data_IF_400984023672
#
_entry.id   IF_400984023672
#
_cell.length_a   1.000
_cell.length_b   1.000
_cell.length_c   1.000
_cell.angle_alpha   90.00
_cell.angle_beta   90.00
_cell.angle_gamma   90.00
#
_symmetry.space_group_name_H-M   'P 1'
#
loop_
_entity.id
_entity.type
_entity.pdbx_description
1 polymer ?
#
# COMPACT_ATOMS: atom_id res chain seq x y z
N UNK A 1 78.13 18.48 -47.90
CA UNK A 1 76.65 18.03 -47.82
C UNK A 1 76.20 18.77 -48.51
N UNK A 2 75.72 18.45 -49.84
CA UNK A 2 74.76 19.43 -50.64
C UNK A 2 73.34 19.79 -50.27
N UNK A 3 73.52 21.23 -50.95
CA UNK A 3 72.16 21.94 -49.93
C UNK A 3 71.15 21.68 -50.95
N UNK A 4 70.17 20.69 -50.66
CA UNK A 4 69.42 19.90 -51.34
C UNK A 4 67.91 21.42 -51.58
N UNK A 5 67.95 21.60 -53.03
CA UNK A 5 67.12 23.02 -53.12
C UNK A 5 65.48 23.02 -52.50
N UNK A 6 64.70 24.36 -52.06
CA UNK A 6 63.34 24.13 -51.53
C UNK A 6 62.31 23.26 -52.31
N UNK A 7 62.94 23.21 -53.53
CA UNK A 7 61.74 22.56 -54.71
C UNK A 7 62.13 20.79 -54.61
N UNK A 8 63.20 20.28 -54.19
CA UNK A 8 63.58 19.12 -53.98
C UNK A 8 62.62 18.58 -53.07
N UNK A 9 63.19 19.31 -51.51
CA UNK A 9 62.18 19.24 -50.59
C UNK A 9 60.70 19.31 -50.58
N UNK A 10 60.32 20.49 -51.44
CA UNK A 10 58.95 20.26 -51.71
C UNK A 10 58.66 18.91 -52.64
N UNK A 11 59.40 18.27 -53.26
CA UNK A 11 58.50 16.84 -53.79
C UNK A 11 58.86 16.06 -53.16
N UNK A 12 59.46 15.81 -52.13
CA UNK A 12 59.78 14.31 -51.29
C UNK A 12 59.00 14.28 -50.02
N UNK A 13 59.03 16.00 -49.34
CA UNK A 13 57.95 15.73 -48.00
C UNK A 13 56.54 15.68 -48.55
N UNK A 14 56.24 14.87 -47.91
CA UNK A 14 54.88 14.41 -47.47
C UNK A 14 54.20 14.53 -46.29
N UNK A 15 54.15 15.43 -45.45
CA UNK A 15 53.81 15.19 -44.00
C UNK A 15 52.10 15.61 -43.86
N UNK A 16 51.52 15.89 -43.12
CA UNK A 16 50.17 16.09 -42.50
C UNK A 16 49.80 17.25 -42.90
N UNK A 17 50.83 18.13 -42.37
CA UNK A 17 50.40 19.55 -42.22
C UNK A 17 50.50 20.05 -43.36
N UNK A 18 50.98 19.95 -44.67
CA UNK A 18 50.92 19.96 -46.09
C UNK A 18 50.25 19.59 -46.78
N UNK A 19 50.02 18.43 -46.59
CA UNK A 19 48.50 18.05 -46.99
C UNK A 19 47.30 18.39 -46.71
N UNK A 20 47.28 18.93 -45.73
CA UNK A 20 46.03 19.70 -45.21
C UNK A 20 46.59 21.11 -46.23
N UNK A 21 47.70 21.82 -46.17
CA UNK A 21 47.79 23.23 -46.37
C UNK A 21 47.19 23.15 -47.65
N UNK A 22 47.57 21.56 -49.04
CA UNK A 22 47.26 21.70 -50.14
C UNK A 22 45.90 21.75 -50.80
N UNK A 23 45.54 20.80 -49.57
CA UNK A 23 43.56 20.75 -49.94
C UNK A 23 43.24 20.87 -48.80
N UNK A 24 42.47 22.54 -48.90
CA UNK A 24 41.82 23.01 -48.31
C UNK A 24 40.62 22.61 -48.30
N UNK A 25 40.09 21.72 -48.91
CA UNK A 25 38.15 21.91 -49.61
C UNK A 25 38.50 20.43 -48.66
N UNK A 26 39.21 19.86 -48.51
CA UNK A 26 39.11 18.45 -47.37
C UNK A 26 39.44 18.53 -46.18
N UNK A 27 40.18 19.46 -45.64
CA UNK A 27 40.47 20.48 -44.15
C UNK A 27 39.30 20.42 -44.08
N UNK A 28 38.62 21.65 -44.64
CA UNK A 28 36.85 22.43 -44.31
C UNK A 28 36.21 21.85 -44.12
N UNK A 29 35.95 20.66 -45.17
CA UNK A 29 34.95 19.59 -44.72
C UNK A 29 35.13 18.64 -43.29
N UNK A 30 36.62 17.90 -43.48
CA UNK A 30 36.62 17.31 -41.67
C UNK A 30 36.59 18.24 -41.14
N UNK A 31 36.37 19.57 -40.88
CA UNK A 31 36.45 20.76 -39.75
C UNK A 31 34.78 20.29 -39.66
N UNK A 32 34.26 20.88 -40.54
CA UNK A 32 33.14 21.07 -40.57
C UNK A 32 32.07 19.48 -39.97
N UNK A 33 32.84 18.44 -40.47
CA UNK A 33 32.65 16.97 -40.20
C UNK A 33 32.50 16.88 -38.84
N UNK A 34 33.85 17.61 -38.04
CA UNK A 34 34.19 17.27 -36.49
C UNK A 34 33.10 18.05 -35.92
N UNK A 35 32.82 19.24 -36.59
CA UNK A 35 32.00 19.94 -35.97
C UNK A 35 30.61 19.61 -35.46
N UNK A 36 29.99 19.09 -36.86
CA UNK A 36 28.68 18.15 -36.64
C UNK A 36 28.50 17.29 -35.67
N UNK A 37 29.81 16.43 -35.36
CA UNK A 37 29.90 15.09 -35.35
C UNK A 37 29.82 15.15 -33.31
N UNK A 38 30.84 16.47 -33.39
CA UNK A 38 30.63 17.25 -32.06
C UNK A 38 29.72 17.51 -31.63
N UNK A 39 28.73 18.54 -32.10
CA UNK A 39 27.63 18.85 -32.02
C UNK A 39 26.72 18.23 -31.44
N UNK A 40 26.53 16.68 -32.45
CA UNK A 40 25.47 15.58 -32.37
C UNK A 40 25.73 15.15 -31.55
N UNK A 41 27.14 14.27 -31.03
CA UNK A 41 27.59 13.99 -29.87
C UNK A 41 27.30 14.71 -28.22
N UNK A 42 27.34 16.23 -28.52
CA UNK A 42 26.98 17.04 -27.11
C UNK A 42 25.53 17.09 -26.91
N UNK A 43 25.05 16.89 -28.02
CA UNK A 43 23.31 16.75 -27.75
C UNK A 43 22.65 16.09 -27.56
N UNK A 44 23.25 14.62 -27.89
CA UNK A 44 23.16 12.86 -27.61
C UNK A 44 23.72 12.61 -26.14
N UNK A 45 24.66 13.26 -26.12
CA UNK A 45 25.27 13.08 -24.63
C UNK A 45 24.49 12.56 -23.11
N UNK A 46 24.54 11.43 -22.51
CA UNK A 46 23.92 11.34 -21.53
C UNK A 46 24.29 11.97 -20.48
N UNK A 47 23.69 13.28 -19.61
CA UNK A 47 24.06 13.90 -18.82
C UNK A 47 23.75 13.03 -17.01
N UNK A 48 25.19 13.11 -16.54
CA UNK A 48 25.11 12.92 -15.14
C UNK A 48 25.76 13.67 -13.61
N UNK A 49 24.75 13.88 -13.02
CA UNK A 49 25.70 15.23 -12.39
C UNK A 49 26.66 14.64 -11.21
N UNK A 50 26.94 12.99 -11.18
CA UNK A 50 27.84 12.46 -10.45
C UNK A 50 28.16 11.08 -10.96
N UNK A 51 29.56 10.59 -11.02
CA UNK A 51 30.10 9.74 -10.98
C UNK A 51 29.37 8.37 -10.45
N UNK A 52 29.26 7.50 -10.53
CA UNK A 52 28.28 5.76 -10.54
C UNK A 52 29.18 5.59 -9.45
N UNK A 53 29.07 5.24 -8.02
CA UNK A 53 29.98 4.45 -7.23
C UNK A 53 29.46 2.91 -7.25
N UNK A 54 30.34 2.25 -7.86
CA UNK A 54 29.52 0.71 -7.21
C UNK A 54 28.97 0.28 -5.92
N UNK A 55 28.38 0.49 -5.66
CA UNK A 55 28.04 -0.17 -4.15
C UNK A 55 28.53 -1.46 -3.95
N UNK A 56 29.46 -1.79 -3.21
CA UNK A 56 29.92 -2.95 -2.63
C UNK A 56 29.62 -3.69 -1.52
N UNK A 57 28.00 -3.41 -1.16
CA UNK A 57 27.46 -4.01 -0.06
C UNK A 57 26.04 -4.86 0.08
N UNK A 58 25.82 -6.01 0.26
CA UNK A 58 24.85 -6.56 0.32
C UNK A 58 24.13 -7.31 1.69
N UNK A 59 23.23 -7.52 1.88
CA UNK A 59 22.70 -7.93 2.70
C UNK A 59 21.68 -8.98 2.76
N UNK A 60 21.80 -10.15 3.57
CA UNK A 60 21.20 -11.29 3.67
C UNK A 60 20.50 -10.98 4.68
N UNK A 61 18.99 -11.59 4.92
CA UNK A 61 18.40 -11.24 5.95
C UNK A 61 17.31 -12.75 6.19
N UNK A 62 17.22 -13.39 7.11
CA UNK A 62 16.34 -14.58 7.59
C UNK A 62 15.28 -14.30 8.73
N UNK A 63 14.07 -15.14 8.53
CA UNK A 63 12.98 -14.57 9.44
C UNK A 63 13.09 -16.06 9.97
N UNK A 64 13.30 -15.87 11.69
CA UNK A 64 13.13 -17.95 12.07
C UNK A 64 12.02 -17.16 13.25
N UNK A 65 10.46 -17.67 13.07
CA UNK A 65 9.22 -17.31 14.16
C UNK A 65 9.37 -18.17 14.93
N UNK A 66 9.83 -17.71 16.58
CA UNK A 66 9.88 -18.27 18.11
C UNK A 66 11.23 -18.95 18.39
N UNK A 67 12.01 -18.86 17.24
CA UNK A 67 13.53 -18.77 18.00
C UNK A 67 14.10 -18.06 18.58
N UNK A 68 14.94 -18.39 19.69
CA UNK A 68 16.08 -17.39 20.41
C UNK A 68 17.26 -16.94 19.43
N UNK A 69 17.38 -16.22 20.33
CA UNK A 69 18.76 -14.94 19.74
C UNK A 69 19.83 -16.11 19.18
N UNK A 70 20.10 -17.11 20.24
CA UNK A 70 20.91 -18.18 20.37
C UNK A 70 21.20 -18.91 19.65
N UNK A 71 19.91 -19.45 19.44
CA UNK A 71 19.76 -20.99 18.36
C UNK A 71 19.88 -20.15 16.77
N UNK A 72 19.55 -19.06 16.77
CA UNK A 72 19.20 -18.18 15.11
C UNK A 72 20.79 -18.26 14.81
N UNK A 73 21.64 -17.38 15.97
CA UNK A 73 23.06 -17.18 15.85
C UNK A 73 23.56 -18.57 15.29
N UNK A 74 23.40 -19.30 16.33
CA UNK A 74 23.97 -21.20 15.55
C UNK A 74 23.67 -21.97 14.36
N UNK A 75 22.48 -21.62 14.39
CA UNK A 75 21.58 -22.77 12.89
C UNK A 75 21.14 -21.73 11.96
N UNK A 76 21.52 -20.56 11.97
CA UNK A 76 20.77 -19.44 10.88
C UNK A 76 21.78 -18.32 10.25
N UNK A 77 22.74 -17.71 11.59
CA UNK A 77 23.17 -16.63 10.98
C UNK A 77 25.11 -17.44 10.37
N UNK A 78 25.53 -18.30 11.65
CA UNK A 78 26.74 -18.73 11.06
C UNK A 78 26.63 -19.39 9.94
N UNK A 79 25.62 -20.25 9.67
CA UNK A 79 25.70 -21.01 8.45
C UNK A 79 26.03 -20.01 7.27
N UNK A 80 25.09 -19.04 7.12
CA UNK A 80 25.05 -17.66 6.03
C UNK A 80 26.42 -17.32 5.99
N UNK A 81 27.01 -16.86 7.30
CA UNK A 81 27.98 -16.23 7.18
C UNK A 81 29.18 -16.94 6.27
N UNK A 82 29.25 -18.19 7.14
CA UNK A 82 30.52 -19.11 6.05
C UNK A 82 29.92 -19.73 4.45
N UNK A 83 28.87 -19.37 3.82
CA UNK A 83 28.58 -19.38 2.74
C UNK A 83 29.11 -18.53 2.00
N UNK A 84 28.70 -16.82 2.48
CA UNK A 84 28.91 -15.92 2.33
C UNK A 84 31.07 -15.84 1.91
N UNK A 85 31.13 -16.07 3.44
CA UNK A 85 32.83 -16.02 3.14
C UNK A 85 33.39 -16.47 2.42
N UNK A 86 32.60 -17.59 1.77
CA UNK A 86 33.18 -18.68 0.84
C UNK A 86 33.70 -18.09 -0.37
N UNK A 87 33.17 -16.54 -0.52
CA UNK A 87 33.37 -16.29 -1.81
C UNK A 87 34.54 -15.26 -1.85
N UNK A 88 35.61 -15.72 -2.74
CA UNK A 88 37.04 -15.01 -2.50
C UNK A 88 36.83 -13.33 -3.26
N UNK A 89 35.90 -12.80 -3.25
CA UNK A 89 35.16 -12.13 -3.77
C UNK A 89 34.98 -10.54 -2.54
N UNK A 90 35.05 -11.53 -1.39
CA UNK A 90 34.81 -10.98 -0.29
C UNK A 90 35.79 -10.12 0.33
N UNK A 91 35.82 -9.30 0.81
CA UNK A 91 37.14 -8.12 1.58
C UNK A 91 37.58 -9.11 2.81
N UNK A 92 38.53 -9.26 3.04
CA UNK A 92 39.09 -9.76 4.37
C UNK A 92 39.05 -8.80 6.02
N UNK A 93 38.77 -9.08 6.64
CA UNK A 93 38.03 -8.57 7.77
C UNK A 93 39.74 -7.61 8.10
N UNK A 94 39.53 -6.45 8.26
CA UNK A 94 40.60 -5.87 8.51
C UNK A 94 40.33 -4.71 9.83
N UNK A 95 41.32 -3.81 10.30
CA UNK A 95 40.90 -2.96 11.44
C UNK A 95 39.67 -1.81 11.24
N UNK A 96 39.16 -1.19 10.07
CA UNK A 96 38.12 -0.34 9.48
C UNK A 96 37.13 -0.98 8.59
N UNK A 97 37.59 -2.88 8.43
CA UNK A 97 36.52 -3.45 7.66
C UNK A 97 35.85 -4.60 8.22
N UNK A 98 34.79 -4.97 7.90
CA UNK A 98 34.50 -6.36 8.71
C UNK A 98 34.46 -7.57 7.07
N UNK A 99 34.39 -7.06 6.04
CA UNK A 99 34.57 -8.64 5.40
C UNK A 99 32.64 -9.06 5.73
N UNK A 100 32.34 -9.74 6.19
CA UNK A 100 31.07 -10.44 6.64
C UNK A 100 30.80 -9.89 8.05
N UNK A 101 29.77 -9.21 8.27
CA UNK A 101 29.24 -8.69 9.57
C UNK A 101 27.78 -8.97 9.68
N UNK A 102 27.66 -9.73 11.21
CA UNK A 102 25.84 -10.28 11.38
C UNK A 102 25.45 -9.20 12.38
N UNK A 103 24.44 -9.63 12.60
CA UNK A 103 23.59 -9.17 13.77
C UNK A 103 22.23 -10.36 13.62
N UNK A 104 22.20 -10.74 15.20
CA UNK A 104 21.23 -11.99 15.39
C UNK A 104 20.38 -10.84 16.53
N UNK A 105 19.42 -11.30 16.26
CA UNK A 105 18.04 -11.00 17.12
C UNK A 105 16.98 -11.87 17.17
N UNK A 106 16.07 -12.09 18.08
CA UNK A 106 14.96 -13.40 18.34
C UNK A 106 13.91 -12.84 17.17
N UNK A 107 13.61 -14.06 16.65
CA UNK A 107 13.29 -14.08 15.73
C UNK A 107 13.08 -14.11 14.38
N UNK A 108 15.02 -12.98 14.01
CA UNK A 108 15.56 -12.72 12.75
C UNK A 108 16.86 -12.56 13.11
N UNK A 109 17.93 -12.67 11.57
CA UNK A 109 18.75 -12.57 11.34
C UNK A 109 19.29 -11.68 10.27
N UNK A 110 20.66 -11.16 10.71
CA UNK A 110 20.83 -10.08 9.61
C UNK A 110 21.79 -10.05 9.48
N UNK A 111 22.44 -10.33 7.90
CA UNK A 111 24.13 -10.46 7.65
C UNK A 111 24.61 -9.93 6.60
N UNK A 112 25.55 -8.57 6.77
CA UNK A 112 26.44 -8.33 5.68
C UNK A 112 27.50 -8.53 4.80
N UNK A 113 27.67 -8.05 3.86
CA UNK A 113 28.92 -8.82 3.32
C UNK A 113 29.15 -7.44 2.12
N UNK A 114 30.82 -7.26 2.40
CA UNK A 114 31.53 -5.94 1.88
C UNK A 114 32.47 -7.12 0.60
N UNK A 115 31.57 -6.55 -0.24
CA UNK A 115 33.48 -7.01 -1.82
C UNK A 115 34.45 -6.19 -1.43
N UNK A 116 35.75 -6.83 -1.96
CA UNK A 116 36.51 -6.20 -2.07
C UNK A 116 37.02 -4.95 -3.10
N UNK A 117 37.88 -4.05 -3.02
CA UNK A 117 37.72 -2.68 -3.59
C UNK A 117 38.73 -3.19 -5.10
N UNK A 118 38.91 -4.08 -5.46
CA UNK A 118 39.74 -4.47 -6.36
C UNK A 118 38.58 -5.19 -7.67
N UNK A 119 37.13 -5.76 -7.32
CA UNK A 119 36.45 -6.59 -7.73
C UNK A 119 35.61 -5.26 -9.09
N UNK A 120 35.93 -5.75 -9.98
CA UNK A 120 35.42 -5.08 -11.13
C UNK A 120 34.12 -5.20 -11.50
N UNK A 121 33.68 -6.59 -11.50
CA UNK A 121 32.18 -7.26 -11.43
C UNK A 121 31.89 -7.24 -10.30
N UNK A 122 31.48 -6.56 -9.53
CA UNK A 122 30.45 -6.80 -8.61
C UNK A 122 29.31 -7.70 -8.42
N UNK A 123 28.32 -6.94 -9.93
CA UNK A 123 27.07 -8.06 -9.64
C UNK A 123 27.10 -9.38 -9.86
N UNK A 124 28.21 -9.92 -11.05
CA UNK A 124 28.61 -11.07 -11.06
C UNK A 124 28.74 -12.03 -9.75
N UNK A 125 29.66 -11.60 -8.72
CA UNK A 125 30.11 -11.97 -7.42
C UNK A 125 28.94 -11.92 -6.47
N UNK A 126 27.72 -10.68 -6.46
CA UNK A 126 27.04 -10.68 -5.59
C UNK A 126 25.68 -11.71 -5.69
N UNK A 127 25.69 -12.22 -7.62
CA UNK A 127 24.87 -12.82 -7.96
C UNK A 127 25.24 -14.68 -7.19
N UNK A 128 26.63 -14.98 -7.51
CA UNK A 128 27.52 -16.21 -7.16
C UNK A 128 26.77 -16.12 -5.41
N UNK A 129 27.00 -15.40 -4.66
CA UNK A 129 26.73 -15.27 -3.39
C UNK A 129 25.38 -15.60 -3.55
N UNK A 130 24.37 -15.39 -3.80
CA UNK A 130 22.81 -15.00 -3.87
C UNK A 130 22.76 -16.46 -4.09
N UNK A 131 23.05 -16.93 -4.89
CA UNK A 131 23.00 -18.62 -5.89
C UNK A 131 23.08 -19.46 -4.44
N UNK A 132 24.30 -19.39 -4.10
CA UNK A 132 24.95 -20.39 -2.79
C UNK A 132 23.90 -20.22 -1.77
N UNK A 133 23.50 -18.76 -1.22
CA UNK A 133 22.12 -18.61 -0.38
C UNK A 133 20.90 -19.34 -0.49
N UNK A 134 20.72 -19.44 -1.95
CA UNK A 134 19.30 -19.92 -2.30
C UNK A 134 19.26 -21.77 -1.79
N UNK A 135 20.98 -22.01 -2.48
CA UNK A 135 20.72 -23.88 -2.22
C UNK A 135 21.35 -23.61 -0.63
N UNK A 136 21.91 -22.59 0.07
CA UNK A 136 21.44 -23.09 1.54
C UNK A 136 20.44 -23.15 2.61
N UNK A 137 19.62 -21.83 2.02
CA UNK A 137 18.11 -21.78 2.26
C UNK A 137 17.01 -23.32 2.37
N UNK A 138 17.74 -24.69 1.73
CA UNK A 138 16.80 -26.11 1.73
C UNK A 138 17.34 -26.73 2.96
N UNK A 139 19.01 -25.97 3.70
CA UNK A 139 19.59 -27.34 4.61
C UNK A 139 18.92 -26.44 6.34
N UNK A 140 18.24 -25.12 5.89
CA UNK A 140 17.66 -24.39 7.45
C UNK A 140 16.53 -25.49 7.83
N UNK A 141 16.83 -24.62 9.52
CA UNK A 141 15.91 -25.76 10.40
C UNK A 141 14.34 -25.58 10.03
N UNK A 142 13.72 -26.20 10.09
CA UNK A 142 12.54 -26.39 9.77
C UNK A 142 11.87 -24.67 11.10
N UNK A 143 10.88 -23.90 9.81
CA UNK A 143 10.40 -22.69 10.42
C UNK A 143 11.21 -22.03 10.22
N UNK A 144 12.75 -21.94 9.64
CA UNK A 144 13.38 -20.95 9.51
C UNK A 144 12.61 -20.45 7.91
N UNK A 145 12.18 -18.99 7.61
CA UNK A 145 12.25 -18.50 6.10
C UNK A 145 13.08 -18.47 5.36
N UNK A 146 12.89 -18.28 3.94
CA UNK A 146 13.76 -18.58 3.23
C UNK A 146 14.73 -17.11 3.39
N UNK A 147 16.04 -17.24 2.80
CA UNK A 147 17.09 -15.84 3.12
C UNK A 147 16.88 -15.34 1.93
N UNK A 148 16.80 -13.99 2.40
CA UNK A 148 16.43 -12.96 1.35
C UNK A 148 17.30 -12.18 1.15
N UNK A 149 18.29 -11.49 -0.11
CA UNK A 149 19.36 -11.24 -0.16
C UNK A 149 18.75 -10.33 -0.97
N UNK A 150 19.67 -9.30 -0.44
CA UNK A 150 20.05 -7.45 -1.15
C UNK A 150 21.16 -7.29 -1.64
N UNK A 151 21.43 -7.34 -3.20
CA UNK A 151 22.18 -7.05 -3.82
C UNK A 151 22.68 -5.56 -4.09
N UNK A 152 21.18 -4.83 -4.03
CA UNK A 152 21.29 -3.45 -4.48
C UNK A 152 21.39 -2.80 -3.34
N UNK A 153 21.87 -3.06 -1.98
CA UNK A 153 22.04 -2.41 -0.32
C UNK A 153 22.58 -1.05 -0.30
N UNK A 154 22.12 0.04 -0.55
CA UNK A 154 23.07 1.31 -0.89
C UNK A 154 23.26 1.76 -2.26
N UNK A 155 22.29 1.11 -3.34
CA UNK A 155 22.39 1.52 -4.57
C UNK A 155 21.39 2.74 -5.11
N UNK A 156 20.17 2.83 -4.06
CA UNK A 156 19.12 3.50 -4.34
C UNK A 156 18.96 4.52 -3.62
N UNK A 157 18.27 5.47 -4.37
CA UNK A 157 17.63 6.96 -3.70
C UNK A 157 16.74 6.21 -2.65
N UNK A 158 16.10 6.49 -1.76
CA UNK A 158 14.97 5.90 -0.61
C UNK A 158 14.36 6.91 -0.69
N UNK A 159 12.55 6.88 -1.30
CA UNK A 159 11.74 7.76 -1.10
C UNK A 159 10.93 7.16 0.01
N UNK A 160 10.67 7.79 1.18
CA UNK A 160 9.77 7.21 2.08
C UNK A 160 8.51 7.82 1.93
N UNK A 161 7.41 7.34 1.95
CA UNK A 161 6.08 7.36 1.27
C UNK A 161 5.21 7.24 2.88
N UNK A 162 5.11 8.08 3.63
CA UNK A 162 4.09 7.94 4.66
C UNK A 162 2.34 8.11 4.86
N UNK A 163 1.20 7.17 4.57
CA UNK A 163 0.66 7.27 4.98
C UNK A 163 -0.72 6.86 5.97
N UNK A 164 -1.16 8.44 6.46
CA UNK A 164 -1.77 8.40 7.33
C UNK A 164 -3.17 8.91 7.30
N UNK A 165 -4.08 8.44 8.39
CA UNK A 165 -5.54 8.92 8.63
C UNK A 165 -5.60 9.29 9.82
N UNK A 166 -5.10 10.95 10.57
CA UNK A 166 -5.22 11.48 11.63
C UNK A 166 -6.94 11.66 11.53
N UNK A 167 -6.84 11.70 13.01
CA UNK A 167 -8.26 11.87 13.01
C UNK A 167 -8.60 13.32 13.01
N UNK A 168 -9.48 14.07 12.92
CA UNK A 168 -10.14 15.44 12.71
C UNK A 168 -9.79 15.84 13.80
N UNK A 169 -9.10 17.42 13.81
CA UNK A 169 -9.04 17.86 14.90
C UNK A 169 -9.91 18.27 15.54
N UNK A 170 -9.99 18.76 16.92
CA UNK A 170 -11.13 19.25 17.78
C UNK A 170 -11.87 20.60 16.93
N UNK A 171 -10.59 21.14 16.77
CA UNK A 171 -10.76 23.15 15.69
C UNK A 171 -11.35 22.99 14.93
N UNK A 172 -11.45 21.98 13.97
CA UNK A 172 -11.95 21.76 12.39
C UNK A 172 -13.08 21.04 12.66
N UNK A 173 -13.43 20.38 14.04
CA UNK A 173 -14.82 20.06 14.01
C UNK A 173 -15.78 20.88 14.81
N UNK A 174 -15.18 22.21 15.26
CA UNK A 174 -15.82 23.48 15.88
C UNK A 174 -16.20 23.87 14.88
N UNK A 175 -15.01 24.52 14.02
CA UNK A 175 -15.43 25.39 12.80
C UNK A 175 -16.38 25.05 12.13
N UNK A 176 -16.60 23.72 11.32
CA UNK A 176 -17.68 22.89 10.85
C UNK A 176 -18.58 23.05 11.18
N UNK A 177 -18.61 22.93 12.73
CA UNK A 177 -19.80 22.78 13.86
C UNK A 177 -20.53 24.06 13.77
N UNK A 178 -19.83 25.51 13.80
CA UNK A 178 -20.02 26.39 13.93
C UNK A 178 -21.33 26.95 12.43
N UNK A 179 -20.60 26.40 11.50
CA UNK A 179 -21.37 27.03 10.03
C UNK A 179 -22.13 26.19 10.04
N UNK A 180 -22.49 24.68 10.09
CA UNK A 180 -23.84 23.81 9.94
C UNK A 180 -24.80 24.25 10.95
N UNK A 181 -24.64 24.77 11.75
CA UNK A 181 -25.55 25.50 13.41
C UNK A 181 -25.91 26.49 12.67
N UNK A 182 -24.96 27.52 12.12
CA UNK A 182 -25.66 28.73 11.54
C UNK A 182 -26.41 28.43 10.33
N UNK A 183 -26.55 27.83 9.38
CA UNK A 183 -27.38 27.18 8.59
C UNK A 183 -28.32 26.68 8.68
N UNK A 184 -28.32 25.50 10.00
CA UNK A 184 -29.48 24.80 10.97
C UNK A 184 -30.40 26.61 11.34
N UNK A 185 -29.72 27.09 11.84
CA UNK A 185 -30.61 28.36 12.31
C UNK A 185 -31.27 29.42 11.46
N UNK A 186 -30.96 29.75 10.18
CA UNK A 186 -31.17 30.28 9.29
C UNK A 186 -32.59 29.68 8.83
N UNK A 187 -31.89 28.52 8.17
CA UNK A 187 -33.15 27.64 7.58
C UNK A 187 -34.28 27.57 8.58
N UNK A 188 -34.31 27.31 9.72
CA UNK A 188 -35.96 27.42 10.76
C UNK A 188 -36.08 28.53 11.19
N UNK A 189 -35.54 30.25 11.16
CA UNK A 189 -35.85 30.84 11.19
C UNK A 189 -36.90 31.48 9.83
N UNK A 190 -36.50 30.91 8.78
CA UNK A 190 -36.98 31.34 7.87
C UNK A 190 -38.39 30.67 7.94
N UNK A 191 -39.03 29.42 8.59
CA UNK A 191 -40.10 28.51 8.53
C UNK A 191 -40.94 29.79 9.23
N UNK A 192 -42.75 29.06 8.34
CA UNK A 192 -43.68 29.69 9.26
C UNK A 192 -43.57 29.13 10.71
N UNK A 193 -44.15 30.28 11.69
CA UNK A 193 -44.06 29.79 13.32
C UNK A 193 -45.07 28.67 13.61
N UNK A 194 -45.74 28.09 12.66
CA UNK A 194 -46.48 26.69 12.56
C UNK A 194 -46.05 25.59 11.91
N UNK A 195 -45.01 26.47 12.04
CA UNK A 195 -44.00 25.06 11.04
C UNK A 195 -44.48 23.26 11.85
N UNK A 196 -44.67 22.12 11.23
CA UNK A 196 -45.10 20.87 12.01
C UNK A 196 -43.60 20.78 13.28
N UNK A 197 -43.69 20.32 14.35
CA UNK A 197 -42.53 19.85 15.32
C UNK A 197 -42.61 18.25 15.64
N UNK A 198 -41.91 17.22 16.14
CA UNK A 198 -40.72 17.72 16.42
C UNK A 198 -39.27 18.06 15.14
N UNK A 199 -38.99 19.13 14.96
CA UNK A 199 -37.56 19.00 13.89
C UNK A 199 -36.58 18.07 14.00
N UNK A 200 -35.71 17.54 13.12
CA UNK A 200 -34.54 17.17 13.19
C UNK A 200 -33.43 17.78 11.94
N UNK A 201 -32.49 17.41 12.13
CA UNK A 201 -31.60 17.94 11.19
C UNK A 201 -30.74 16.81 10.73
N UNK A 202 -30.96 16.44 9.62
CA UNK A 202 -29.56 15.34 9.02
C UNK A 202 -28.45 15.82 8.16
N UNK A 203 -27.44 15.81 9.21
CA UNK A 203 -26.19 16.69 8.31
C UNK A 203 -24.74 15.52 7.71
N UNK A 204 -24.90 15.48 6.80
CA UNK A 204 -23.41 14.77 6.34
C UNK A 204 -22.72 15.62 5.76
N UNK A 205 -21.31 15.80 6.68
CA UNK A 205 -20.06 16.58 6.23
C UNK A 205 -18.96 15.72 4.81
N UNK A 206 -18.06 16.47 4.71
CA UNK A 206 -17.23 15.74 3.26
C UNK A 206 -16.55 17.09 3.74
N UNK A 207 -15.22 15.94 2.96
CA UNK A 207 -14.18 17.58 2.51
C UNK A 207 -14.46 18.56 1.43
N UNK A 208 -13.70 19.94 2.11
CA UNK A 208 -14.52 21.40 1.32
C UNK A 208 -13.83 21.08 -0.17
N UNK A 209 -12.92 20.00 -0.69
CA UNK A 209 -12.75 19.75 -2.14
C UNK A 209 -13.79 19.03 -2.96
N UNK A 210 -15.02 18.37 -2.21
CA UNK A 210 -16.32 18.01 -2.93
C UNK A 210 -17.06 18.78 -2.59
N UNK A 211 -17.39 19.33 -4.59
CA UNK A 211 -18.39 20.14 -4.20
C UNK A 211 -20.11 19.62 -3.59
N UNK A 212 -20.85 20.23 -3.31
CA UNK A 212 -22.11 19.84 -2.76
C UNK A 212 -22.74 19.35 -3.55
N UNK A 213 -23.08 19.97 -5.01
CA UNK A 213 -23.87 19.17 -6.40
C UNK A 213 -23.84 18.02 -6.45
N UNK A 214 -22.40 17.31 -6.22
CA UNK A 214 -21.97 15.95 -6.34
C UNK A 214 -22.56 15.50 -5.60
N UNK A 215 -23.09 15.63 -4.09
CA UNK A 215 -23.86 15.09 -3.04
C UNK A 215 -25.20 15.44 -3.17
N UNK A 216 -25.78 16.16 -3.83
CA UNK A 216 -27.42 16.89 -3.50
C UNK A 216 -27.93 15.97 -4.14
N UNK A 217 -27.55 14.50 -5.32
CA UNK A 217 -28.46 13.91 -5.82
C UNK A 217 -28.86 12.62 -5.07
N UNK A 218 -27.80 12.49 -4.07
CA UNK A 218 -28.01 11.42 -3.17
C UNK A 218 -29.02 11.71 -2.16
N UNK A 219 -28.48 13.13 -1.62
CA UNK A 219 -29.98 13.69 -0.61
C UNK A 219 -31.11 13.80 -1.18
N UNK A 220 -31.51 14.26 -2.45
CA UNK A 220 -32.65 14.18 -2.53
C UNK A 220 -33.57 13.18 -3.03
N UNK A 221 -32.41 11.95 -3.28
CA UNK A 221 -33.01 10.64 -2.77
C UNK A 221 -33.53 10.18 -1.50
N UNK A 222 -32.74 10.60 -0.73
CA UNK A 222 -32.53 10.36 0.79
C UNK A 222 -34.30 10.95 1.00
N UNK A 223 -34.54 12.66 0.65
CA UNK A 223 -35.21 13.11 0.83
C UNK A 223 -36.56 12.23 0.51
N UNK A 224 -36.52 12.05 -1.17
CA UNK A 224 -37.62 11.24 -1.92
C UNK A 224 -38.23 9.95 -1.06
N UNK A 225 -37.40 9.29 -0.72
CA UNK A 225 -37.78 7.66 -0.33
C UNK A 225 -38.23 8.25 1.03
N UNK A 226 -37.44 8.72 2.01
CA UNK A 226 -37.98 9.37 2.94
C UNK A 226 -39.38 9.65 3.11
N UNK A 227 -39.90 10.75 2.64
CA UNK A 227 -41.45 11.04 2.47
C UNK A 227 -42.11 10.02 1.79
N UNK A 228 -41.61 8.88 1.12
CA UNK A 228 -42.97 7.58 1.00
C UNK A 228 -42.73 6.70 1.56
N UNK A 229 -42.39 6.61 2.20
CA UNK A 229 -42.15 5.77 3.89
C UNK A 229 -42.48 6.47 4.97
N UNK A 230 -42.63 7.51 4.75
CA UNK A 230 -43.50 8.02 6.29
C UNK A 230 -42.40 8.48 6.96
N UNK A 231 -41.24 8.54 6.61
CA UNK A 231 -40.33 8.62 7.87
C UNK A 231 -39.98 10.40 8.04
N UNK A 232 -39.98 10.66 6.70
CA UNK A 232 -39.88 12.51 7.20
C UNK A 232 -41.36 12.99 6.34
N UNK A 233 -41.45 14.19 7.20
CA UNK A 233 -42.32 15.67 6.63
C UNK A 233 -41.91 16.69 6.46
N UNK A 234 -42.69 17.81 6.06
CA UNK A 234 -42.49 19.18 5.54
C UNK A 234 -40.82 19.16 5.57
N UNK A 235 -39.94 18.59 4.45
CA UNK A 235 -39.02 18.43 4.41
C UNK A 235 -37.96 19.83 3.75
N UNK A 236 -37.11 19.98 4.21
CA UNK A 236 -35.79 21.08 3.65
C UNK A 236 -34.43 21.11 2.98
N UNK A 237 -34.32 20.67 2.13
CA UNK A 237 -32.83 20.81 2.44
C UNK A 237 -32.06 22.11 2.60
N UNK A 238 -30.44 21.75 2.92
CA UNK A 238 -29.89 23.01 3.47
C UNK A 238 -28.35 22.58 2.80
N UNK A 239 -27.27 23.56 2.80
CA UNK A 239 -26.06 23.42 1.92
C UNK A 239 -25.26 24.46 2.20
N UNK A 240 -23.97 24.08 2.58
CA UNK A 240 -22.57 24.86 2.71
C UNK A 240 -21.14 24.71 2.37
N UNK A 241 -19.92 25.41 2.89
CA UNK A 241 -18.95 24.67 3.15
C UNK A 241 -18.78 23.09 3.03
N UNK A 242 -18.31 22.16 2.81
CA UNK A 242 -18.64 21.10 3.05
C UNK A 242 -19.24 19.82 3.83
N UNK A 243 -20.67 20.28 3.57
CA UNK A 243 -21.50 19.49 4.47
C UNK A 243 -22.93 19.93 3.27
N UNK A 244 -24.08 18.96 3.79
CA UNK A 244 -25.09 19.24 3.30
C UNK A 244 -26.21 18.06 3.98
N UNK A 245 -27.35 18.78 4.46
CA UNK A 245 -28.38 18.57 5.16
C UNK A 245 -29.85 18.61 4.79
N UNK A 246 -30.75 17.67 5.51
CA UNK A 246 -32.09 17.86 5.46
C UNK A 246 -32.85 17.92 6.53
N UNK A 247 -33.37 19.19 6.85
CA UNK A 247 -34.35 19.12 8.15
C UNK A 247 -35.72 18.91 7.77
N UNK A 248 -36.06 18.32 8.72
CA UNK A 248 -37.45 17.46 8.38
C UNK A 248 -38.15 17.26 9.93
N UNK A 249 -39.33 16.95 9.92
CA UNK A 249 -39.96 16.88 10.83
C UNK A 249 -40.35 15.43 10.69
N UNK A 250 -39.88 14.30 12.00
CA UNK A 250 -40.25 12.97 12.10
C UNK A 250 -40.35 13.02 13.42
N UNK A 251 -41.03 11.90 13.80
CA UNK A 251 -41.06 11.37 14.71
C UNK A 251 -40.49 10.10 15.86
N UNK A 252 -39.35 9.70 14.51
CA UNK A 252 -39.13 8.49 14.75
C UNK A 252 -37.41 9.43 15.78
N UNK A 253 -37.11 8.25 16.68
CA UNK A 253 -36.01 8.45 17.38
C UNK A 253 -34.62 8.32 16.54
N UNK A 254 -33.53 8.64 17.05
CA UNK A 254 -32.31 8.79 16.41
C UNK A 254 -31.15 7.46 16.05
N UNK A 255 -32.02 5.80 16.86
CA UNK A 255 -32.05 4.78 16.81
C UNK A 255 -32.17 4.27 15.41
N UNK A 256 -34.07 4.80 15.50
CA UNK A 256 -34.50 4.55 14.30
C UNK A 256 -34.35 5.13 12.95
N UNK A 257 -34.18 6.29 12.86
CA UNK A 257 -33.73 7.06 11.51
C UNK A 257 -31.86 6.61 11.20
N UNK A 258 -31.58 6.38 12.06
CA UNK A 258 -30.07 5.37 11.62
C UNK A 258 -30.06 4.29 10.95
N UNK A 259 -30.86 3.05 11.53
CA UNK A 259 -31.45 1.58 10.77
C UNK A 259 -32.14 2.12 9.93
N UNK A 260 -33.19 3.29 9.59
CA UNK A 260 -33.05 3.26 8.37
C UNK A 260 -32.58 3.53 7.24
N UNK A 261 -31.64 4.58 7.85
CA UNK A 261 -30.86 5.40 6.52
C UNK A 261 -29.70 4.38 6.21
N UNK A 262 -29.17 3.37 7.33
CA UNK A 262 -28.54 2.71 6.90
C UNK A 262 -28.80 1.56 6.35
N UNK A 263 -30.17 1.50 6.30
CA UNK A 263 -30.56 0.33 5.08
C UNK A 263 -31.03 0.86 3.65
N UNK A 264 -31.14 1.96 3.81
CA UNK A 264 -31.62 2.82 2.02
C UNK A 264 -29.76 3.26 2.30
N UNK A 265 -29.10 3.15 2.73
CA UNK A 265 -27.39 3.41 1.83
C UNK A 265 -26.88 1.83 1.80
N UNK A 266 -27.64 0.52 2.57
CA UNK A 266 -26.99 -0.67 1.68
C UNK A 266 -27.80 -1.01 0.21
N UNK A 267 -29.27 -0.74 0.05
CA UNK A 267 -30.17 -0.72 -0.97
C UNK A 267 -30.03 -0.21 -1.99
N UNK A 268 -29.81 1.27 -2.31
CA UNK A 268 -29.50 2.35 -2.89
C UNK A 268 -28.47 3.05 -3.28
N UNK A 269 -27.42 2.75 -2.55
CA UNK A 269 -25.50 3.36 -3.31
C UNK A 269 -24.77 2.60 -2.99
N UNK A 270 -24.42 2.22 -3.83
CA UNK A 270 -22.78 1.71 -4.32
C UNK A 270 -21.76 2.80 -3.23
N UNK A 271 -20.73 1.60 -3.00
CA UNK A 271 -19.68 2.21 -1.92
C UNK A 271 -18.67 3.54 -2.85
N UNK A 272 -18.92 3.65 -3.94
CA UNK A 272 -18.68 4.46 -4.71
C UNK A 272 -18.70 5.23 -4.78
N UNK A 273 -20.15 5.67 -4.47
CA UNK A 273 -20.78 6.89 -4.05
C UNK A 273 -20.82 7.57 -2.94
N UNK A 274 -20.26 7.41 -2.01
CA UNK A 274 -20.16 7.57 -1.02
C UNK A 274 -18.45 8.00 -0.78
N UNK A 275 -18.22 9.29 -0.77
CA UNK A 275 -16.68 9.55 -0.78
C UNK A 275 -16.26 9.49 0.88
N UNK A 276 -15.16 8.69 0.61
CA UNK A 276 -14.28 8.05 1.40
C UNK A 276 -14.44 8.73 2.79
N UNK A 277 -13.34 10.30 2.83
CA UNK A 277 -13.46 10.65 3.96
C UNK A 277 -15.14 12.00 4.21
N UNK A 278 -16.13 11.35 4.13
CA UNK A 278 -17.74 11.71 4.50
C UNK A 278 -17.86 10.87 5.82
N UNK A 279 -18.12 11.90 6.88
CA UNK A 279 -18.41 11.76 8.00
C UNK A 279 -20.05 10.97 8.06
N UNK A 280 -19.91 10.11 9.09
CA UNK A 280 -21.17 9.40 9.46
C UNK A 280 -22.57 10.76 9.63
N UNK A 281 -23.76 10.42 9.20
CA UNK A 281 -25.07 11.42 9.37
C UNK A 281 -24.59 11.55 10.78
N UNK A 282 -24.68 12.99 11.11
CA UNK A 282 -25.13 13.69 12.69
C UNK A 282 -26.55 13.91 12.93
N UNK A 283 -27.38 13.48 13.62
CA UNK A 283 -28.61 14.00 13.90
C UNK A 283 -28.87 14.75 14.98
N UNK A 284 -29.08 16.18 14.66
CA UNK A 284 -29.21 17.17 15.04
C UNK A 284 -30.66 17.79 15.05
N UNK A 285 -31.04 17.67 16.63
CA UNK A 285 -32.41 17.78 17.01
C UNK A 285 -32.79 19.83 17.49
N UNK A 286 -31.22 20.10 18.50
CA UNK A 286 -31.17 21.74 19.30
C UNK A 286 -30.06 21.73 18.75
N UNK A 287 -30.00 23.05 17.57
CA UNK A 287 -28.77 23.58 16.75
C UNK A 287 -27.40 23.74 18.07
N UNK A 288 -28.00 23.90 19.29
CA UNK A 288 -26.98 24.60 20.45
C UNK A 288 -25.89 22.85 20.54
N UNK A 289 -26.28 21.86 20.20
CA UNK A 289 -25.73 20.58 20.09
C UNK A 289 -25.16 20.25 19.18
N UNK A 290 -24.80 21.20 18.41
CA UNK A 290 -24.45 20.36 16.75
C UNK A 290 -23.24 20.09 17.02
N UNK A 291 -21.84 20.72 18.06
CA UNK A 291 -20.48 20.66 18.08
C UNK A 291 -20.10 19.19 18.87
N UNK A 292 -21.32 18.61 19.78
CA UNK A 292 -21.42 17.65 20.47
C UNK A 292 -21.72 16.78 19.61
N UNK A 293 -22.79 16.54 18.51
CA UNK A 293 -23.35 16.03 17.68
C UNK A 293 -22.25 15.27 16.63
N UNK A 294 -21.75 16.72 16.09
CA UNK A 294 -20.69 16.15 15.21
C UNK A 294 -19.40 15.31 15.74
N UNK A 295 -18.85 15.85 16.47
CA UNK A 295 -17.58 15.13 17.38
C UNK A 295 -17.71 13.70 17.90
N UNK A 296 -19.18 13.44 17.86
CA UNK A 296 -19.57 11.70 18.35
C UNK A 296 -19.39 11.18 16.92
N UNK A 297 -19.67 11.51 15.73
CA UNK A 297 -19.72 11.30 14.67
C UNK A 297 -18.55 11.11 13.32
N UNK A 298 -17.70 12.13 14.27
CA UNK A 298 -16.03 11.94 13.55
C UNK A 298 -15.80 10.65 14.26
N UNK A 299 -15.52 10.00 13.19
CA UNK A 299 -14.54 8.65 13.01
C UNK A 299 -12.62 8.78 12.63
N UNK A 300 -11.87 7.61 12.45
CA UNK A 300 -11.15 7.88 11.98
C UNK A 300 -11.50 7.94 9.98
N UNK A 301 -10.74 8.37 9.79
CA UNK A 301 -11.06 8.89 7.67
C UNK A 301 -10.97 7.17 7.47
N UNK A 302 -10.21 6.66 7.49
CA UNK A 302 -9.68 5.49 6.75
C UNK A 302 -9.35 4.48 8.34
N UNK A 303 -9.90 2.97 7.99
CA UNK A 303 -9.54 1.47 8.72
C UNK A 303 -8.14 1.63 7.79
N UNK A 304 -7.28 0.53 9.14
CA UNK A 304 -6.35 -0.08 8.88
C UNK A 304 -5.99 -0.85 7.42
N UNK A 305 -7.20 -1.73 7.12
CA UNK A 305 -7.52 -2.27 5.75
C UNK A 305 -7.52 -1.43 4.46
N UNK A 306 -8.26 -0.26 4.84
CA UNK A 306 -8.51 0.72 3.58
C UNK A 306 -7.33 1.37 3.55
N UNK A 307 -6.41 1.65 4.39
CA UNK A 307 -5.16 2.23 4.38
C UNK A 307 -3.54 0.98 3.65
N UNK A 308 -4.06 -0.11 3.80
CA UNK A 308 -3.53 -1.63 2.94
C UNK A 308 -3.52 -1.30 1.81
N UNK A 309 -5.15 -1.29 1.38
CA UNK A 309 -5.53 -1.33 -0.01
C UNK A 309 -5.01 -0.24 -0.71
N UNK A 310 -4.88 1.11 -0.21
CA UNK A 310 -4.42 2.26 -0.88
C UNK A 310 -2.83 1.92 -1.44
N UNK A 311 -2.17 1.66 0.35
CA UNK A 311 -0.82 2.00 0.16
C UNK A 311 -0.35 0.47 -1.14
N UNK A 312 -1.13 -0.65 -1.34
CA UNK A 312 -1.03 -1.25 -2.02
C UNK A 312 -1.23 -1.10 -3.78
N UNK A 313 -1.94 -0.64 -3.69
CA UNK A 313 -2.50 -0.03 -5.03
C UNK A 313 -1.08 1.41 -5.21
N UNK A 314 -0.54 2.15 -4.79
CA UNK A 314 0.40 2.59 -4.59
C UNK A 314 1.85 2.10 -5.03
N UNK A 315 1.83 0.65 -4.50
CA UNK A 315 2.94 0.05 -4.62
C UNK A 315 2.88 -0.59 -6.20
N UNK A 316 1.53 -1.53 -6.67
CA UNK A 316 1.55 -1.63 -7.91
C UNK A 316 1.64 -0.01 -8.78
N UNK A 317 1.33 0.93 -8.90
CA UNK A 317 1.46 2.22 -9.90
C UNK A 317 3.14 2.64 -9.81
N UNK A 318 3.46 2.43 -8.80
CA UNK A 318 5.18 2.76 -8.53
C UNK A 318 6.39 1.35 -9.04
N UNK A 319 5.50 0.06 -8.97
CA UNK A 319 6.58 -0.83 -9.67
C UNK A 319 6.10 -0.80 -11.05
N UNK A 320 5.14 0.14 -11.46
CA UNK A 320 4.98 -0.06 -13.27
C UNK A 320 6.36 0.74 -13.77
N UNK A 321 6.68 1.99 -13.14
CA UNK A 321 7.92 3.01 -13.62
C UNK A 321 9.18 2.26 -13.56
N UNK A 322 9.54 2.61 -14.80
CA UNK A 322 11.13 2.38 -14.97
C UNK A 322 11.98 2.73 -13.95
N UNK A 323 11.94 3.44 -13.48
CA UNK A 323 12.96 4.47 -12.47
C UNK A 323 12.82 3.90 -11.33
N UNK A 324 11.78 2.81 -10.76
CA UNK A 324 12.01 2.61 -9.88
C UNK A 324 11.74 0.99 -10.12
N UNK A 325 13.15 0.59 -8.84
CA UNK A 325 13.63 -0.89 -8.64
C UNK A 325 13.14 -1.51 -7.84
N UNK A 326 12.14 -0.87 -6.81
CA UNK A 326 11.79 -1.74 -5.36
C UNK A 326 10.79 -0.78 -4.75
N UNK A 327 9.70 -1.72 -4.75
CA UNK A 327 8.73 -0.69 -3.68
C UNK A 327 9.17 -1.91 -2.05
N UNK A 328 9.09 -1.84 -1.21
CA UNK A 328 8.52 -2.24 0.02
C UNK A 328 7.27 -1.35 0.96
N UNK A 329 6.66 -2.13 1.35
CA UNK A 329 6.05 -1.58 2.49
C UNK A 329 5.46 -2.08 3.86
N UNK A 330 5.96 -1.28 4.71
CA UNK A 330 6.58 -1.41 6.03
C UNK A 330 4.96 -0.97 6.89
N UNK A 331 5.27 -1.51 8.26
CA UNK A 331 3.83 -0.95 9.07
C UNK A 331 2.47 -1.38 8.71
N UNK A 332 2.42 -2.70 7.58
CA UNK A 332 1.28 -3.17 7.27
C UNK A 332 0.27 -3.84 8.58
N UNK A 333 -0.55 -3.60 9.04
CA UNK A 333 -1.65 -4.13 10.19
C UNK A 333 -2.42 -5.15 10.01
N UNK A 334 -1.79 -6.67 9.29
CA UNK A 334 -2.82 -7.54 9.24
C UNK A 334 -3.77 -7.63 10.12
N UNK A 335 -4.99 -7.89 9.30
CA UNK A 335 -6.67 -8.20 10.05
C UNK A 335 -6.10 -9.66 10.36
N UNK A 336 -6.55 -10.11 11.54
CA UNK A 336 -6.51 -11.46 12.29
C UNK A 336 -7.37 -11.22 12.84
N UNK A 337 -8.48 -12.79 13.14
CA UNK A 337 -9.56 -13.09 13.76
C UNK A 337 -9.24 -13.85 14.75
N UNK A 338 -9.34 -13.43 15.73
CA UNK A 338 -8.67 -14.09 17.27
C UNK A 338 -10.37 -15.06 17.50
N UNK A 339 -10.02 -16.28 17.79
CA UNK A 339 -10.95 -17.64 18.11
C UNK A 339 -10.80 -17.62 19.64
N UNK A 340 -11.60 -16.89 20.33
CA UNK A 340 -11.40 -17.01 21.95
C UNK A 340 -12.64 -18.26 21.88
N UNK A 341 -12.09 -19.23 23.19
CA UNK A 341 -13.08 -20.23 23.53
C UNK A 341 -13.29 -20.55 24.95
N UNK A 342 -14.03 -21.40 25.28
CA UNK A 342 -14.25 -21.63 26.79
C UNK A 342 -13.55 -23.06 26.54
N UNK A 343 -12.44 -23.51 27.16
CA UNK A 343 -12.33 -24.61 27.22
C UNK A 343 -12.98 -25.47 28.31
N UNK A 344 -13.77 -25.22 28.85
CA UNK A 344 -14.50 -25.94 29.62
C UNK A 344 -15.90 -26.58 28.83
N UNK A 345 -16.12 -25.08 28.77
CA UNK A 345 -17.15 -25.52 27.36
C UNK A 345 -16.93 -26.61 26.59
N UNK A 346 -15.84 -26.55 25.75
CA UNK A 346 -14.78 -28.01 24.40
C UNK A 346 -15.16 -28.72 25.45
N UNK A 347 -14.91 -28.90 26.94
CA UNK A 347 -14.73 -30.39 27.83
C UNK A 347 -16.15 -30.99 27.82
N UNK A 348 -17.02 -30.13 28.22
CA UNK A 348 -18.51 -30.87 28.59
C UNK A 348 -18.86 -31.11 27.13
N UNK A 349 -19.03 -30.81 26.14
CA UNK A 349 -18.99 -30.98 24.50
C UNK A 349 -18.29 -32.58 24.12
N UNK A 350 -17.01 -32.58 25.29
CA UNK A 350 -16.12 -33.90 24.93
C UNK A 350 -15.21 -33.71 23.63
N UNK A 351 -15.05 -32.06 23.07
CA UNK A 351 -14.22 -31.60 21.78
C UNK A 351 -13.02 -31.23 22.41
N UNK A 352 -12.07 -31.50 21.73
CA UNK A 352 -10.75 -31.04 22.04
C UNK A 352 -10.10 -29.95 21.47
N UNK A 353 -9.20 -28.68 21.92
CA UNK A 353 -9.59 -27.40 20.99
C UNK A 353 -8.49 -27.75 20.03
N UNK A 354 -7.68 -29.26 19.85
CA UNK A 354 -6.71 -29.46 18.17
C UNK A 354 -7.64 -29.67 17.27
N UNK A 355 -9.05 -30.35 17.63
CA UNK A 355 -9.84 -30.63 16.52
C UNK A 355 -10.83 -29.08 16.21
N UNK A 356 -10.72 -27.93 16.63
CA UNK A 356 -11.00 -26.61 15.72
C UNK A 356 -10.60 -26.43 15.09
N UNK A 357 -9.40 -26.46 14.76
CA UNK A 357 -8.47 -26.17 13.83
C UNK A 357 -8.31 -27.02 12.70
N UNK A 358 -9.19 -28.57 12.75
CA UNK A 358 -9.22 -29.45 11.61
C UNK A 358 -10.61 -28.94 11.01
N UNK A 359 -11.30 -28.93 11.91
CA UNK A 359 -13.01 -28.51 11.16
C UNK A 359 -12.91 -27.59 10.77
N UNK A 360 -12.64 -26.61 11.28
CA UNK A 360 -12.59 -24.71 10.66
C UNK A 360 -11.81 -25.10 9.42
N UNK A 361 -11.04 -25.83 9.16
CA UNK A 361 -9.99 -25.70 7.99
C UNK A 361 -10.33 -26.97 6.92
N UNK A 362 -11.09 -28.03 7.62
CA UNK A 362 -12.29 -28.84 6.22
C UNK A 362 -12.99 -28.23 5.81
N UNK A 363 -13.70 -26.95 6.72
CA UNK A 363 -14.77 -26.40 6.08
C UNK A 363 -14.53 -24.96 4.90
N UNK A 364 -12.80 -24.68 5.13
CA UNK A 364 -12.87 -23.32 4.35
C UNK A 364 -11.60 -24.02 3.54
N UNK A 365 -12.20 -24.83 2.62
CA UNK A 365 -12.03 -25.53 1.55
C UNK A 365 -12.45 -25.46 0.26
N UNK A 366 -12.34 -24.74 -1.09
CA UNK A 366 -12.64 -23.94 -2.46
C UNK A 366 -12.40 -25.30 -2.98
N UNK A 367 -12.96 -26.70 -3.18
CA UNK A 367 -13.09 -27.64 -3.69
C UNK A 367 -14.03 -27.32 -5.27
N UNK A 368 -13.55 -27.42 -6.45
CA UNK A 368 -14.34 -27.40 -7.07
C UNK A 368 -15.19 -28.78 -7.48
N UNK A 369 -16.73 -28.22 -7.25
CA UNK A 369 -17.85 -29.24 -7.34
C UNK A 369 -18.21 -29.56 -8.69
N UNK A 370 -17.24 -29.71 -9.79
CA UNK A 370 -17.21 -30.26 -10.94
C UNK A 370 -18.14 -29.47 -12.26
N UNK A 371 -18.34 -29.89 -12.86
CA UNK A 371 -18.81 -29.19 -14.32
C UNK A 371 -20.35 -30.18 -14.66
N UNK A 372 -21.23 -29.30 -14.58
CA UNK A 372 -22.51 -30.32 -15.08
C UNK A 372 -23.03 -29.57 -16.47
N UNK A 373 -23.29 -30.61 -17.24
CA UNK A 373 -23.81 -30.41 -18.55
C UNK A 373 -24.96 -30.48 -18.32
N UNK A 374 -25.60 -29.21 -18.73
CA UNK A 374 -27.58 -28.99 -18.94
C UNK A 374 -27.30 -28.10 -20.30
N UNK A 375 -28.30 -28.64 -21.52
CA UNK A 375 -28.90 -28.65 -22.60
C UNK A 375 -27.35 -28.24 -23.29
N UNK A 376 -26.40 -28.84 -23.44
CA UNK A 376 -25.25 -28.10 -23.97
C UNK A 376 -24.40 -26.83 -23.70
N UNK A 377 -24.65 -26.42 -22.19
CA UNK A 377 -23.96 -25.98 -21.55
C UNK A 377 -22.99 -26.45 -20.46
N UNK A 378 -22.01 -25.81 -20.15
CA UNK A 378 -21.18 -26.66 -19.10
C UNK A 378 -21.31 -25.15 -17.88
N UNK A 379 -21.85 -25.70 -16.55
CA UNK A 379 -22.13 -25.12 -15.77
C UNK A 379 -21.57 -25.82 -14.46
N UNK A 380 -20.24 -24.78 -14.02
CA UNK A 380 -19.54 -24.86 -13.36
C UNK A 380 -19.96 -24.76 -11.89
N UNK A 381 -19.82 -25.73 -11.21
CA UNK A 381 -20.52 -25.76 -9.87
C UNK A 381 -19.59 -25.81 -8.52
N UNK A 382 -19.52 -24.38 -7.96
CA UNK A 382 -18.41 -23.85 -7.12
C UNK A 382 -19.69 -24.31 -5.98
N UNK A 383 -19.13 -24.89 -4.94
CA UNK A 383 -20.11 -25.59 -3.32
C UNK A 383 -19.24 -24.12 -2.67
N UNK A 384 -20.02 -23.22 -1.81
CA UNK A 384 -19.59 -22.20 -0.75
C UNK A 384 -19.22 -22.85 0.25
N UNK A 385 -17.79 -23.04 0.66
CA UNK A 385 -17.46 -24.10 1.70
C UNK A 385 -16.25 -22.32 2.22
N UNK A 386 -15.97 -21.30 1.46
CA UNK A 386 -14.88 -20.35 2.44
C UNK A 386 -16.29 -19.33 3.23
N UNK A 387 -15.30 -19.31 4.17
CA UNK A 387 -15.39 -18.31 4.99
C UNK A 387 -15.41 -16.78 4.92
N UNK A 388 -16.80 -15.68 4.63
CA UNK A 388 -16.97 -14.92 4.31
C UNK A 388 -17.30 -13.80 5.35
N UNK A 389 -17.40 -14.16 6.37
CA UNK A 389 -17.18 -13.15 7.60
C UNK A 389 -16.68 -14.07 9.06
N UNK A 390 -16.66 -13.44 9.95
CA UNK A 390 -16.74 -13.69 11.22
C UNK A 390 -17.49 -14.63 11.66
N UNK A 391 -19.12 -14.19 11.38
CA UNK A 391 -19.93 -14.76 11.86
C UNK A 391 -20.07 -16.65 11.12
N UNK A 392 -19.65 -16.43 10.10
CA UNK A 392 -19.80 -17.80 9.85
C UNK A 392 -18.82 -18.94 10.06
N UNK A 393 -17.46 -18.57 10.44
CA UNK A 393 -16.81 -19.27 11.56
C UNK A 393 -17.53 -19.78 12.87
N UNK A 394 -18.18 -18.51 13.67
CA UNK A 394 -18.91 -18.92 15.12
C UNK A 394 -19.63 -20.30 14.54
N UNK A 395 -21.16 -20.28 13.89
CA UNK A 395 -21.65 -20.59 13.18
C UNK A 395 -20.97 -22.23 12.48
N UNK A 396 -20.16 -22.77 12.41
CA UNK A 396 -19.32 -23.91 12.26
C UNK A 396 -19.93 -24.84 13.60
N UNK A 397 -20.79 -26.02 12.85
CA UNK A 397 -20.76 -27.36 13.84
C UNK A 397 -19.07 -27.96 14.05
N UNK A 398 -19.19 -27.58 15.66
CA UNK A 398 -18.26 -28.30 16.08
C UNK A 398 -18.61 -29.57 17.10
N UNK A 399 -19.81 -30.30 16.86
CA UNK A 399 -20.36 -31.22 17.40
C UNK A 399 -21.96 -31.72 17.53
N UNK A 400 -22.74 -32.70 18.14
CA UNK A 400 -24.00 -32.47 18.18
C UNK A 400 -23.91 -33.02 19.92
N UNK A 401 -24.82 -32.54 20.96
CA UNK A 401 -24.92 -32.95 21.97
C UNK A 401 -25.73 -34.06 21.72
N UNK A 402 -25.66 -35.36 22.71
CA UNK A 402 -26.17 -36.38 22.90
C UNK A 402 -27.64 -36.18 23.59
N UNK A 403 -28.46 -36.44 22.34
CA UNK A 403 -30.09 -36.13 22.63
C UNK A 403 -30.67 -37.25 24.38
N UNK A 404 -30.82 -36.31 25.25
CA UNK A 404 -31.27 -36.58 26.05
C UNK A 404 -32.51 -37.69 26.20
N UNK A 405 -32.10 -39.37 26.40
CA UNK A 405 -33.25 -40.38 26.17
C UNK A 405 -33.96 -40.45 27.34
#
# INVERSE_FOLDING_TARGET
MAHKSDSEIIQHTHNTARFFVEHRQVALVLLLGTFLWGWFGYSKMPKRKDPVIPVRVAVASCKWPGASAEDIEQLVTRPIEQAMAQNQAVKPPSGSDYGVRSLSFPNFALVFVQLDENVKDTRKELNDINLRLNELSNQLPKGAGPIQFNSNFGDTAALMLTVASPMVSDVEVALRARTVKKSIEHLRDTLPKNAPQPRISIVVSFPQSVAADEVKASFQLVERLGIQQGAFQDSHLFEGPGFIGIDVNSKLDDAALFAWGDRIAREHFHRSEIHPDSWRPAFIRDPKATEARLSAVVGEKYSYRELDDVTALIQRALQGTPEVSKVDRSGVLAEKVYLDYSQQRLAEYGVQPSDLSKVLSARNSTLPGGILEVDNKNVTLNPSGKFDNAKSIGDVIIGTAPTAS
#
